data_IF_036106176318
#
_entry.id   IF_036106176318
#
_cell.length_a   1.000
_cell.length_b   1.000
_cell.length_c   1.000
_cell.angle_alpha   90.00
_cell.angle_beta   90.00
_cell.angle_gamma   90.00
#
_symmetry.space_group_name_H-M   'P 1'
#
loop_
_entity.id
_entity.type
_entity.pdbx_description
1 polymer ?
#
# COMPACT_ATOMS: atom_id res chain seq x y z
N UNK A 1 -15.61 7.69 16.56
CA UNK A 1 -15.88 7.14 15.66
C UNK A 1 -16.15 5.21 16.00
N UNK A 2 -17.28 4.93 15.18
CA UNK A 2 -17.68 3.95 16.31
C UNK A 2 -16.68 2.27 16.01
N UNK A 3 -16.29 1.35 16.89
CA UNK A 3 -15.52 0.74 17.13
C UNK A 3 -16.04 -0.60 16.43
N UNK A 4 -14.54 -0.66 15.25
CA UNK A 4 -15.73 -2.27 14.31
C UNK A 4 -15.16 -3.46 14.47
N UNK A 5 -15.56 -4.65 14.90
CA UNK A 5 -14.96 -5.64 15.52
C UNK A 5 -14.83 -6.34 13.79
N UNK A 6 -13.48 -7.44 13.77
CA UNK A 6 -12.72 -8.42 13.21
C UNK A 6 -12.78 -9.45 13.55
N UNK A 7 -13.54 -10.66 13.19
CA UNK A 7 -12.92 -11.98 13.68
C UNK A 7 -12.13 -12.52 12.71
N UNK A 8 -11.12 -13.02 12.24
CA UNK A 8 -10.04 -14.26 12.26
C UNK A 8 -10.38 -15.34 12.77
N UNK A 9 -10.43 -16.48 11.45
CA UNK A 9 -11.14 -17.55 11.73
C UNK A 9 -9.76 -18.85 10.59
N UNK A 10 -8.99 -19.16 11.73
CA UNK A 10 -7.47 -19.41 11.51
C UNK A 10 -6.96 -20.68 12.19
N UNK A 11 -7.02 -21.89 12.03
CA UNK A 11 -6.41 -23.04 13.03
C UNK A 11 -4.76 -22.94 13.03
N UNK A 12 -4.07 -22.20 12.04
CA UNK A 12 -2.67 -22.03 12.35
C UNK A 12 -2.48 -20.54 13.30
N UNK A 13 -2.51 -20.63 14.54
CA UNK A 13 -2.22 -19.96 15.71
C UNK A 13 -1.14 -19.22 15.26
N UNK A 14 0.09 -19.63 15.18
CA UNK A 14 1.13 -18.31 14.61
C UNK A 14 0.52 -17.44 13.76
N UNK A 15 -0.13 -18.09 12.39
CA UNK A 15 -0.91 -17.13 11.23
C UNK A 15 -1.87 -15.90 11.79
N UNK A 16 -2.81 -16.93 12.75
CA UNK A 16 -3.73 -15.72 13.17
C UNK A 16 -3.38 -14.65 14.01
N UNK A 17 -2.03 -15.25 14.78
CA UNK A 17 -1.39 -13.71 15.50
C UNK A 17 -0.72 -12.86 15.26
N UNK A 18 -0.15 -13.24 13.44
CA UNK A 18 0.49 -12.11 12.96
C UNK A 18 -0.95 -11.22 11.83
N UNK A 19 -1.80 -11.97 11.45
CA UNK A 19 -3.13 -11.55 10.72
C UNK A 19 -3.24 -10.66 11.68
N UNK A 20 -3.48 -10.43 12.63
CA UNK A 20 -4.62 -9.81 14.23
C UNK A 20 -3.63 -9.17 14.19
N UNK A 21 -2.04 -8.77 14.43
CA UNK A 21 -1.05 -7.89 14.67
C UNK A 21 -0.98 -6.54 13.43
N UNK A 22 -1.08 -7.45 12.23
CA UNK A 22 -1.04 -6.90 11.35
C UNK A 22 -2.38 -5.95 10.58
N UNK A 23 -3.59 -5.86 11.57
CA UNK A 23 -4.83 -5.44 11.02
C UNK A 23 -4.46 -4.61 12.14
N UNK A 24 -4.25 -4.86 13.28
CA UNK A 24 -4.34 -3.82 14.40
C UNK A 24 -3.30 -2.65 14.21
N UNK A 25 -2.48 -2.91 13.42
CA UNK A 25 -1.16 -1.86 13.45
C UNK A 25 -1.39 -1.26 12.30
N UNK A 26 -1.64 -1.90 11.01
CA UNK A 26 -1.57 -1.14 9.79
C UNK A 26 -2.41 -0.93 9.44
N UNK A 27 -4.07 -0.41 9.81
CA UNK A 27 -5.27 0.18 9.70
C UNK A 27 -5.60 1.11 10.55
N UNK A 28 -5.88 2.94 9.91
CA UNK A 28 -6.48 3.75 10.49
C UNK A 28 -7.42 3.69 11.20
N UNK A 29 -8.17 2.71 11.14
CA UNK A 29 -9.49 2.57 11.94
C UNK A 29 -9.21 2.04 13.67
N UNK A 30 -10.21 2.01 14.50
CA UNK A 30 -9.47 1.33 15.70
C UNK A 30 -10.73 0.20 15.62
N UNK A 31 -9.68 -0.84 15.45
CA UNK A 31 -10.34 -2.49 15.60
C UNK A 31 -9.94 -3.55 16.36
N UNK A 32 -11.21 -3.76 17.05
CA UNK A 32 -11.21 -4.91 18.07
C UNK A 32 -10.67 -6.43 16.99
N UNK A 33 -9.61 -6.94 16.91
CA UNK A 33 -9.25 -8.23 16.09
C UNK A 33 -9.35 -9.62 16.95
N UNK A 34 -10.23 -9.89 16.55
CA UNK A 34 -10.40 -11.51 17.41
C UNK A 34 -9.82 -12.71 16.54
N UNK A 35 -9.52 -13.80 17.06
CA UNK A 35 -9.11 -15.41 16.32
C UNK A 35 -10.10 -16.22 16.87
N UNK A 36 -10.23 -17.33 16.05
CA UNK A 36 -10.88 -18.74 16.40
C UNK A 36 -9.86 -19.47 15.85
N UNK A 37 -9.92 -20.40 15.88
CA UNK A 37 -9.41 -21.59 15.14
C UNK A 37 -10.05 -22.40 14.69
N UNK A 38 -11.49 -22.20 14.82
CA UNK A 38 -12.67 -23.43 14.34
C UNK A 38 -13.87 -22.61 13.83
N UNK A 39 -14.54 -23.73 13.05
CA UNK A 39 -16.05 -22.86 12.71
C UNK A 39 -17.05 -22.86 13.80
N UNK A 40 -17.10 -23.88 14.80
CA UNK A 40 -17.76 -23.94 16.05
C UNK A 40 -17.01 -22.89 17.18
N UNK A 41 -16.07 -22.72 17.21
CA UNK A 41 -15.67 -21.30 18.01
C UNK A 41 -16.22 -19.98 17.27
N UNK A 42 -16.03 -19.78 16.14
CA UNK A 42 -16.47 -18.44 15.36
C UNK A 42 -17.81 -18.77 15.20
N UNK A 43 -18.68 -19.91 15.25
CA UNK A 43 -20.06 -19.33 15.73
C UNK A 43 -20.76 -18.67 16.78
N UNK A 44 -20.04 -19.46 17.80
CA UNK A 44 -19.99 -18.99 19.35
C UNK A 44 -19.96 -17.30 19.81
N UNK A 45 -18.63 -17.43 18.97
CA UNK A 45 -18.50 -15.93 18.55
C UNK A 45 -19.19 -14.92 18.57
N UNK A 46 -20.10 -15.40 16.78
CA UNK A 46 -21.03 -14.19 16.07
C UNK A 46 -22.57 -14.35 16.73
N UNK A 47 -22.70 -15.42 17.48
CA UNK A 47 -23.46 -15.21 18.69
C UNK A 47 -23.65 -14.33 19.40
N UNK A 48 -22.28 -14.14 19.83
CA UNK A 48 -21.87 -13.34 21.56
C UNK A 48 -21.96 -11.76 21.20
N UNK A 49 -21.13 -11.53 19.58
CA UNK A 49 -21.28 -10.47 19.07
C UNK A 49 -21.23 -10.04 17.84
N UNK A 50 -21.56 -8.88 17.65
CA UNK A 50 -21.44 -8.49 15.65
C UNK A 50 -20.38 -8.33 15.33
N UNK A 51 -19.34 -8.77 14.43
CA UNK A 51 -18.48 -8.48 13.52
C UNK A 51 -18.87 -7.64 12.22
N UNK A 52 -18.30 -6.46 12.18
CA UNK A 52 -17.99 -5.93 10.93
C UNK A 52 -17.55 -6.70 9.13
N UNK A 53 -16.15 -7.95 10.07
CA UNK A 53 -15.80 -8.19 8.57
C UNK A 53 -15.25 -9.88 9.65
N UNK A 54 -15.18 -10.81 8.92
CA UNK A 54 -14.82 -11.81 8.90
C UNK A 54 -13.68 -12.10 7.84
N UNK A 55 -12.48 -12.91 8.26
CA UNK A 55 -11.29 -13.29 7.49
C UNK A 55 -11.37 -14.43 8.21
N UNK A 56 -11.41 -15.31 6.97
CA UNK A 56 -11.87 -17.08 7.15
C UNK A 56 -10.47 -17.72 5.93
N UNK A 57 -10.19 -18.64 6.65
CA UNK A 57 -9.42 -19.41 5.79
C UNK A 57 -10.36 -20.73 5.39
N UNK A 58 -10.08 -21.27 3.76
CA UNK A 58 -10.61 -22.21 3.39
C UNK A 58 -10.45 -23.85 4.30
N UNK A 59 -9.62 -23.72 4.44
CA UNK A 59 -9.38 -25.03 4.99
C UNK A 59 -9.02 -24.97 6.53
N UNK A 60 -10.54 -25.18 7.09
CA UNK A 60 -10.48 -25.30 8.77
C UNK A 60 -10.47 -26.85 9.32
N UNK A 61 -10.06 -27.49 10.14
CA UNK A 61 -10.21 -28.40 10.72
C UNK A 61 -11.65 -28.75 10.67
N UNK A 62 -11.99 -29.96 10.74
CA UNK A 62 -14.03 -30.34 10.93
C UNK A 62 -14.76 -29.84 9.57
N UNK A 63 -14.44 -28.68 9.17
CA UNK A 63 -15.24 -27.43 8.73
C UNK A 63 -14.79 -27.12 7.47
N UNK A 64 -15.43 -27.33 6.17
CA UNK A 64 -15.05 -26.38 4.88
C UNK A 64 -15.77 -24.51 5.05
N UNK A 65 -14.48 -23.74 4.99
CA UNK A 65 -14.84 -22.65 4.93
C UNK A 65 -15.59 -22.33 4.56
N UNK A 66 -16.00 -22.37 3.16
CA UNK A 66 -17.26 -22.03 2.37
C UNK A 66 -18.65 -21.78 3.20
N UNK A 67 -18.42 -23.46 3.51
CA UNK A 67 -19.79 -23.89 3.94
C UNK A 67 -19.85 -23.19 5.08
N UNK A 68 -18.87 -22.48 6.17
CA UNK A 68 -18.85 -21.57 7.14
C UNK A 68 -19.53 -20.19 6.31
N UNK A 69 -19.06 -19.63 5.95
CA UNK A 69 -18.90 -18.31 4.91
C UNK A 69 -20.61 -18.38 4.19
N UNK A 70 -21.03 -19.60 3.60
CA UNK A 70 -22.43 -19.27 3.01
C UNK A 70 -23.31 -19.35 4.15
N UNK A 71 -22.97 -20.19 5.42
CA UNK A 71 -24.07 -19.85 6.73
C UNK A 71 -23.96 -18.33 7.52
N UNK A 72 -22.80 -17.68 7.56
CA UNK A 72 -22.30 -16.39 7.94
C UNK A 72 -23.48 -15.50 6.99
N UNK A 73 -22.91 -15.57 5.71
CA UNK A 73 -23.70 -14.97 4.70
C UNK A 73 -25.59 -15.14 4.46
N UNK A 74 -26.17 -16.05 5.20
CA UNK A 74 -27.09 -16.43 5.45
C UNK A 74 -28.04 -15.61 6.82
N UNK A 75 -27.36 -15.30 7.98
CA UNK A 75 -27.67 -14.98 9.37
C UNK A 75 -27.40 -13.98 9.22
N UNK A 76 -25.82 -13.26 8.98
CA UNK A 76 -25.20 -12.01 9.50
C UNK A 76 -24.97 -10.98 8.15
N UNK A 77 -25.96 -10.79 7.77
CA UNK A 77 -25.96 -10.07 6.39
C UNK A 77 -25.24 -9.02 6.15
N UNK A 78 -25.38 -7.98 7.54
CA UNK A 78 -24.38 -7.00 7.55
C UNK A 78 -22.68 -7.13 7.85
N UNK A 79 -22.32 -8.24 7.99
CA UNK A 79 -20.95 -9.10 8.05
C UNK A 79 -19.93 -9.06 6.59
N UNK A 80 -19.31 -8.47 6.41
CA UNK A 80 -18.41 -8.87 5.34
C UNK A 80 -17.14 -9.87 5.41
N UNK A 81 -16.90 -10.47 4.71
CA UNK A 81 -16.22 -12.09 4.43
C UNK A 81 -15.28 -11.63 3.39
N UNK A 82 -13.83 -12.02 4.03
CA UNK A 82 -12.74 -12.08 2.67
C UNK A 82 -12.15 -13.49 3.22
N UNK A 83 -12.11 -14.11 2.11
CA UNK A 83 -11.56 -15.64 2.21
C UNK A 83 -9.76 -16.05 1.90
N UNK A 84 -9.52 -16.25 2.96
CA UNK A 84 -8.25 -16.63 2.74
C UNK A 84 -7.75 -18.45 1.90
N UNK A 85 -7.25 -18.49 0.95
CA UNK A 85 -6.87 -19.66 0.25
C UNK A 85 -5.72 -20.40 0.10
N UNK A 86 -5.01 -21.67 0.51
CA UNK A 86 -3.98 -21.96 -0.12
C UNK A 86 -3.66 -22.94 -1.44
N UNK A 87 -5.23 -23.05 -2.33
CA UNK A 87 -5.42 -23.81 -3.38
C UNK A 87 -6.77 -23.59 -3.91
N UNK A 88 -6.36 -22.20 -4.93
CA UNK A 88 -7.66 -22.25 -5.70
C UNK A 88 -7.95 -22.86 -7.00
N UNK A 89 -8.63 -23.89 -7.11
CA UNK A 89 -9.19 -24.30 -8.12
C UNK A 89 -10.34 -23.30 -9.06
N UNK A 90 -10.21 -23.18 -10.15
CA UNK A 90 -11.65 -22.50 -10.73
C UNK A 90 -12.92 -22.46 -9.96
N UNK A 91 -13.23 -23.44 -9.71
CA UNK A 91 -14.62 -23.98 -9.18
C UNK A 91 -14.66 -23.20 -7.47
N UNK A 92 -13.70 -23.23 -6.75
CA UNK A 92 -13.26 -22.60 -5.48
C UNK A 92 -13.47 -21.32 -5.53
N UNK A 93 -13.08 -20.36 -6.79
CA UNK A 93 -12.53 -19.17 -7.17
C UNK A 93 -14.12 -19.15 -7.63
N UNK A 94 -14.64 -19.40 -7.88
CA UNK A 94 -15.74 -18.75 -8.46
C UNK A 94 -17.39 -19.17 -7.51
N UNK A 95 -16.94 -20.07 -6.78
CA UNK A 95 -18.02 -20.14 -5.39
C UNK A 95 -17.65 -19.28 -4.31
N UNK A 96 -15.98 -18.74 -4.18
CA UNK A 96 -15.68 -17.70 -3.62
C UNK A 96 -16.30 -16.38 -3.80
N UNK A 97 -15.97 -16.06 -5.17
CA UNK A 97 -17.01 -14.68 -5.72
C UNK A 97 -18.05 -14.11 -5.58
N UNK A 98 -19.16 -15.23 -5.33
CA UNK A 98 -20.43 -15.14 -5.03
C UNK A 98 -20.95 -15.24 -3.54
N UNK A 99 -20.09 -15.12 -2.92
CA UNK A 99 -20.34 -15.21 -1.12
C UNK A 99 -19.34 -14.44 -0.51
N UNK A 100 -18.45 -14.10 -0.86
CA UNK A 100 -17.83 -13.38 -0.07
C UNK A 100 -17.47 -11.85 -0.91
N UNK A 101 -16.73 -10.93 -0.11
CA UNK A 101 -16.43 -9.38 -0.47
C UNK A 101 -14.88 -9.51 -1.55
N UNK A 102 -14.42 -10.69 -1.13
CA UNK A 102 -12.75 -10.77 -1.46
C UNK A 102 -12.69 -12.09 -0.90
N UNK A 103 -11.46 -12.53 -1.80
CA UNK A 103 -10.11 -13.55 -1.54
C UNK A 103 -8.73 -12.93 -1.79
N UNK A 104 -8.21 -14.13 -1.26
CA UNK A 104 -6.55 -14.17 -1.17
C UNK A 104 -5.67 -15.29 -1.10
N UNK A 105 -5.10 -15.90 -2.29
CA UNK A 105 -4.13 -16.96 -2.52
C UNK A 105 -2.85 -16.59 -1.66
N UNK A 106 -2.66 -17.99 -0.84
CA UNK A 106 -1.53 -18.09 -0.07
C UNK A 106 -0.83 -18.33 -1.11
N UNK A 107 0.63 -18.26 -0.84
CA UNK A 107 0.61 -17.31 -0.47
C UNK A 107 0.84 -15.33 -0.52
N UNK A 108 0.35 -14.93 0.37
CA UNK A 108 -0.14 -13.57 -0.13
C UNK A 108 0.96 -12.60 1.16
N UNK A 109 0.93 -11.43 0.78
CA UNK A 109 1.39 -10.27 1.44
C UNK A 109 0.72 -9.93 2.22
N UNK A 110 1.30 -9.36 3.76
CA UNK A 110 0.24 -8.46 4.79
C UNK A 110 0.16 -7.21 4.16
N UNK A 111 0.64 -6.60 3.19
CA UNK A 111 0.08 -5.34 2.48
C UNK A 111 -1.16 -5.45 1.64
N UNK A 112 -0.86 -6.73 0.94
CA UNK A 112 -2.32 -7.72 0.05
C UNK A 112 -3.37 -7.64 1.11
N UNK A 113 -3.37 -7.79 1.95
CA UNK A 113 -4.45 -8.29 2.89
C UNK A 113 -4.78 -6.89 3.70
N UNK A 114 -3.81 -5.81 3.75
CA UNK A 114 -4.16 -4.62 4.41
C UNK A 114 -5.67 -3.60 3.69
N UNK A 115 -4.70 -3.39 2.46
CA UNK A 115 -5.31 -3.33 0.96
C UNK A 115 -6.93 -4.04 0.60
N UNK A 116 -6.64 -5.22 0.74
CA UNK A 116 -8.31 -5.82 0.58
C UNK A 116 -8.83 -5.68 1.91
N UNK A 117 -9.20 -5.57 3.17
CA UNK A 117 -9.59 -5.19 4.21
C UNK A 117 -10.13 -4.19 3.96
N UNK A 118 -8.87 -2.77 3.76
CA UNK A 118 -9.26 -1.07 3.14
C UNK A 118 -10.20 -1.14 2.64
N UNK A 119 -10.64 -2.05 1.44
CA UNK A 119 -11.04 -1.84 0.48
C UNK A 119 -12.70 -2.28 0.46
N UNK A 120 -13.05 -3.76 1.46
CA UNK A 120 -14.06 -3.94 1.63
C UNK A 120 -15.25 -3.15 2.97
N UNK A 121 -14.05 -2.33 3.74
CA UNK A 121 -14.78 -1.96 4.74
C UNK A 121 -14.84 -0.42 4.48
N UNK A 122 -14.33 0.11 3.54
CA UNK A 122 -14.61 1.68 2.64
C UNK A 122 -15.94 1.88 1.99
N UNK A 123 -17.17 2.16 2.49
CA UNK A 123 -18.30 2.37 2.30
C UNK A 123 -18.25 3.14 0.33
N UNK A 124 -16.68 3.82 0.16
CA UNK A 124 -17.05 4.46 -0.91
C UNK A 124 -16.23 3.62 -2.17
N UNK A 125 -15.99 2.12 -1.96
CA UNK A 125 -15.25 1.27 -2.86
C UNK A 125 -16.25 -0.02 -3.48
N UNK A 126 -17.51 0.39 -2.90
CA UNK A 126 -18.93 -0.68 -3.63
C UNK A 126 -18.52 -0.86 -5.41
N UNK A 127 -17.15 -1.46 -5.27
CA UNK A 127 -17.82 -2.08 -7.05
C UNK A 127 -18.87 -3.70 -6.89
N UNK A 128 -19.98 -3.69 -7.94
CA UNK A 128 -20.32 -5.01 -7.84
C UNK A 128 -19.44 -6.12 -8.27
N UNK A 129 -19.52 -7.47 -7.57
CA UNK A 129 -18.44 -8.58 -7.42
C UNK A 129 -17.09 -8.39 -6.73
N UNK A 130 -16.56 -9.83 -5.82
CA UNK A 130 -15.93 -10.01 -5.47
C UNK A 130 -14.26 -9.27 -5.68
N UNK A 131 -13.55 -8.61 -4.53
CA UNK A 131 -12.39 -8.24 -4.94
C UNK A 131 -11.19 -10.11 -5.21
N UNK A 132 -10.10 -10.07 -6.00
CA UNK A 132 -9.36 -11.09 -5.71
C UNK A 132 -7.86 -10.19 -5.92
N UNK A 133 -6.66 -10.62 -5.49
CA UNK A 133 -5.30 -10.37 -5.52
C UNK A 133 -4.88 -9.42 -6.70
N UNK A 134 -5.37 -10.24 -7.62
CA UNK A 134 -5.39 -9.21 -9.10
C UNK A 134 -5.81 -7.74 -9.32
N UNK A 135 -7.08 -7.97 -8.71
CA UNK A 135 -8.04 -6.76 -8.26
C UNK A 135 -7.79 -5.64 -7.37
N UNK A 136 -6.29 -5.65 -6.53
CA UNK A 136 -5.72 -5.41 -5.30
C UNK A 136 -4.67 -4.27 -5.50
N UNK A 137 -4.22 -4.59 -7.03
CA UNK A 137 -3.67 -3.29 -8.41
C UNK A 137 -4.82 -2.42 -8.64
N UNK A 138 -4.54 -1.12 -8.26
CA UNK A 138 -4.77 -0.33 -8.95
C UNK A 138 -4.63 -0.44 -10.08
N UNK A 139 -6.07 -0.15 -10.70
CA UNK A 139 -5.76 -0.42 -12.33
C UNK A 139 -5.57 0.02 -13.16
N UNK A 140 -4.86 1.30 -12.74
CA UNK A 140 -3.98 2.84 -13.42
C UNK A 140 -2.71 2.26 -13.69
N UNK A 141 -2.15 1.58 -14.25
CA UNK A 141 -0.79 1.44 -14.38
C UNK A 141 0.34 2.35 -13.42
N UNK A 142 0.71 1.90 -12.70
CA UNK A 142 1.49 2.53 -11.80
C UNK A 142 2.84 3.14 -12.31
N UNK A 143 2.68 4.49 -12.27
CA UNK A 143 3.82 5.32 -13.71
C UNK A 143 4.78 5.69 -12.82
N UNK A 144 5.95 5.46 -12.43
CA UNK A 144 6.95 6.12 -12.01
C UNK A 144 7.51 6.68 -13.44
N UNK A 145 8.27 8.20 -13.08
CA UNK A 145 9.04 8.77 -13.74
C UNK A 145 10.43 8.93 -13.11
N UNK A 146 11.44 8.53 -13.71
CA UNK A 146 12.83 8.36 -13.20
C UNK A 146 13.70 9.27 -14.19
N UNK A 147 14.00 11.44 -13.50
CA UNK A 147 14.69 11.62 -14.02
C UNK A 147 16.68 11.72 -13.06
N UNK A 148 16.86 11.38 -14.30
CA UNK A 148 18.60 11.07 -13.67
C UNK A 148 19.64 11.08 -14.73
N UNK A 149 20.61 11.43 -14.84
CA UNK A 149 21.54 11.50 -16.32
C UNK A 149 22.54 10.47 -16.10
N UNK A 150 23.25 10.02 -14.75
CA UNK A 150 24.30 9.20 -14.38
C UNK A 150 23.05 7.53 -15.21
N UNK A 151 24.03 7.04 -16.49
CA UNK A 151 22.68 5.77 -17.29
C UNK A 151 23.14 5.04 -16.30
N UNK A 152 24.26 4.75 -15.51
CA UNK A 152 24.18 3.50 -14.58
C UNK A 152 23.19 3.45 -13.47
N UNK A 153 23.45 4.48 -12.63
CA UNK A 153 22.58 4.46 -11.51
C UNK A 153 20.69 4.62 -12.44
N UNK A 154 20.59 5.22 -13.55
CA UNK A 154 19.11 5.28 -13.83
C UNK A 154 18.64 4.07 -14.27
N UNK A 155 19.59 3.12 -14.97
CA UNK A 155 19.04 1.77 -15.50
C UNK A 155 19.15 0.75 -14.03
N UNK A 156 19.67 0.85 -13.53
CA UNK A 156 19.65 0.19 -12.51
C UNK A 156 18.31 0.01 -11.79
N UNK A 157 17.97 1.66 -11.52
CA UNK A 157 16.56 1.64 -10.70
C UNK A 157 15.42 1.52 -11.61
N UNK A 158 15.41 1.20 -12.91
CA UNK A 158 14.34 1.10 -14.14
C UNK A 158 14.43 -0.05 -13.79
N UNK A 159 16.04 -1.42 -13.90
CA UNK A 159 15.14 -2.25 -13.76
C UNK A 159 14.53 -3.24 -12.83
N UNK A 160 14.61 -2.58 -11.62
CA UNK A 160 14.68 -2.96 -10.06
C UNK A 160 13.02 -2.76 -9.70
N UNK A 161 12.63 -1.36 -10.60
CA UNK A 161 11.13 -0.91 -10.04
C UNK A 161 10.53 -1.35 -11.50
N UNK A 162 10.94 -1.54 -12.68
CA UNK A 162 10.22 -2.70 -13.73
C UNK A 162 9.71 -4.06 -12.79
N UNK A 163 11.00 -4.77 -12.39
CA UNK A 163 10.38 -5.83 -11.65
C UNK A 163 9.52 -6.01 -10.50
N UNK A 164 9.50 -5.00 -10.22
CA UNK A 164 8.25 -4.90 -8.53
C UNK A 164 6.82 -4.51 -9.82
N UNK A 165 6.84 -4.60 -10.74
CA UNK A 165 5.57 -4.50 -11.79
C UNK A 165 5.36 -2.86 -12.04
N UNK A 166 6.26 -2.21 -11.94
CA UNK A 166 5.82 -0.84 -11.93
C UNK A 166 6.13 -0.64 -13.36
N UNK A 167 5.07 0.43 -14.04
CA UNK A 167 5.04 1.32 -15.20
C UNK A 167 6.37 1.91 -15.44
N UNK A 168 7.86 2.10 -15.87
CA UNK A 168 9.02 2.84 -15.73
C UNK A 168 9.05 3.48 -16.99
N UNK A 169 9.24 5.15 -16.59
CA UNK A 169 9.75 5.90 -17.87
C UNK A 169 11.34 6.62 -17.31
N UNK A 170 11.94 6.76 -17.88
CA UNK A 170 13.39 7.15 -17.71
C UNK A 170 13.64 8.45 -18.68
N UNK A 171 14.02 9.65 -17.92
CA UNK A 171 14.55 10.62 -18.46
C UNK A 171 16.08 11.25 -18.25
N UNK A 172 17.03 10.88 -19.04
CA UNK A 172 17.81 11.30 -18.95
C UNK A 172 18.31 12.59 -18.83
N UNK A 173 17.78 13.71 -19.31
CA UNK A 173 17.88 14.93 -19.40
C UNK A 173 16.06 15.36 -18.76
N UNK A 174 16.29 16.91 -18.10
CA UNK A 174 15.25 17.55 -18.02
C UNK A 174 14.41 18.28 -18.91
N UNK A 175 15.10 18.00 -20.34
CA UNK A 175 13.96 18.06 -21.55
C UNK A 175 13.41 16.96 -21.48
N UNK A 176 13.78 15.83 -21.60
CA UNK A 176 12.81 14.47 -21.84
C UNK A 176 12.20 14.35 -20.71
N UNK A 177 12.20 14.60 -19.26
CA UNK A 177 11.59 14.67 -18.41
C UNK A 177 10.20 15.47 -18.44
N UNK A 178 10.72 17.12 -19.26
CA UNK A 178 9.49 17.88 -19.67
C UNK A 178 8.20 17.66 -20.71
N UNK A 179 8.98 16.63 -21.54
CA UNK A 179 8.26 16.07 -22.77
C UNK A 179 7.40 14.82 -21.87
N UNK A 180 8.06 14.52 -20.99
CA UNK A 180 7.17 12.99 -20.31
C UNK A 180 6.37 13.71 -19.35
N UNK A 181 6.49 14.32 -18.48
CA UNK A 181 5.64 15.08 -17.62
C UNK A 181 4.07 15.65 -18.27
N UNK A 182 4.29 16.46 -19.59
CA UNK A 182 3.53 16.97 -20.64
C UNK A 182 2.82 16.12 -20.91
N UNK A 183 2.92 14.62 -21.47
CA UNK A 183 2.62 14.13 -22.02
C UNK A 183 1.47 12.89 -21.12
N UNK A 184 2.40 12.29 -19.86
CA UNK A 184 1.95 11.79 -19.12
C UNK A 184 1.61 12.03 -17.53
N UNK A 185 0.67 11.03 -16.56
CA UNK A 185 0.46 11.15 -15.46
C UNK A 185 1.09 10.63 -14.30
N UNK A 186 2.02 10.26 -13.76
CA UNK A 186 2.82 9.92 -13.15
C UNK A 186 2.89 9.83 -11.21
N UNK A 187 2.56 8.04 -10.51
CA UNK A 187 2.14 8.64 -9.17
C UNK A 187 3.41 8.97 -8.80
N UNK A 188 4.80 8.28 -8.68
CA UNK A 188 5.72 8.85 -8.64
C UNK A 188 6.66 9.53 -9.16
N UNK A 189 7.16 10.53 -9.46
CA UNK A 189 8.55 11.03 -9.60
C UNK A 189 9.87 11.32 -8.93
N UNK A 190 10.88 10.68 -9.12
CA UNK A 190 11.74 10.46 -8.88
C UNK A 190 12.66 11.47 -9.20
N UNK A 191 13.40 12.31 -9.10
CA UNK A 191 14.06 13.60 -9.37
C UNK A 191 15.47 13.36 -9.08
N UNK A 192 16.74 13.72 -9.52
CA UNK A 192 17.58 14.01 -9.28
C UNK A 192 17.79 15.48 -9.34
N UNK A 193 18.48 16.39 -8.33
CA UNK A 193 18.44 18.11 -8.08
C UNK A 193 19.58 18.39 -9.56
N UNK A 194 20.49 17.62 -9.93
CA UNK A 194 21.55 18.29 -10.42
C UNK A 194 21.61 17.73 -11.78
N UNK A 195 21.31 17.99 -13.05
CA UNK A 195 21.82 17.39 -14.49
C UNK A 195 22.18 18.26 -15.03
N UNK A 196 23.63 17.91 -15.18
CA UNK A 196 24.87 19.03 -15.66
C UNK A 196 24.37 20.36 -15.53
N UNK A 197 23.72 20.89 -15.97
CA UNK A 197 23.71 22.82 -16.30
C UNK A 197 22.25 22.93 -15.86
N UNK A 198 21.30 22.15 -15.91
CA UNK A 198 20.19 22.38 -15.46
C UNK A 198 19.70 21.84 -14.26
N UNK A 199 18.72 22.54 -13.41
CA UNK A 199 18.49 22.19 -12.08
C UNK A 199 16.95 21.37 -12.07
N UNK A 200 16.90 19.74 -11.58
CA UNK A 200 15.47 19.34 -11.11
C UNK A 200 14.09 20.39 -10.61
N UNK A 201 15.25 21.21 -9.71
CA UNK A 201 14.37 22.33 -9.04
C UNK A 201 13.21 23.20 -9.89
N UNK A 202 13.76 23.78 -10.95
CA UNK A 202 13.49 24.64 -12.03
C UNK A 202 11.87 24.13 -13.06
N UNK A 203 11.98 22.71 -12.74
CA UNK A 203 11.59 21.50 -13.53
C UNK A 203 9.78 21.55 -12.64
N UNK A 204 10.13 20.90 -11.54
CA UNK A 204 9.24 20.38 -9.99
C UNK A 204 8.34 22.75 -10.11
N UNK A 205 9.27 23.85 -10.74
CA UNK A 205 8.34 24.85 -10.42
C UNK A 205 7.39 24.74 -11.41
N UNK A 206 7.83 24.75 -12.40
CA UNK A 206 7.15 24.51 -13.96
C UNK A 206 5.98 23.83 -13.74
N UNK A 207 6.01 22.38 -13.06
CA UNK A 207 5.00 21.61 -13.03
C UNK A 207 4.22 21.46 -12.11
N UNK A 208 4.40 22.34 -10.68
CA UNK A 208 4.04 22.58 -9.14
C UNK A 208 2.47 22.47 -9.02
N UNK A 209 1.65 22.72 -10.34
CA UNK A 209 0.19 22.61 -10.43
C UNK A 209 -0.42 21.70 -10.69
N UNK A 210 0.65 20.95 -11.76
CA UNK A 210 -0.48 19.87 -12.64
C UNK A 210 0.34 18.62 -11.03
N UNK A 211 1.88 18.40 -11.33
CA UNK A 211 1.85 17.48 -10.08
C UNK A 211 0.97 17.47 -8.43
N UNK A 212 0.37 18.75 -8.26
CA UNK A 212 -0.10 19.18 -7.26
C UNK A 212 -1.91 18.39 -7.67
N UNK A 213 -2.30 18.83 -8.59
CA UNK A 213 -3.77 18.16 -9.26
C UNK A 213 -3.35 16.45 -9.32
N UNK A 214 -2.81 16.35 -10.25
CA UNK A 214 -2.36 14.68 -10.31
C UNK A 214 -2.18 14.01 -9.22
N UNK A 215 -1.87 14.42 -7.89
CA UNK A 215 -1.67 13.88 -7.09
C UNK A 215 -0.09 12.97 -7.02
N UNK A 216 0.60 13.60 -7.89
CA UNK A 216 2.12 12.92 -8.00
C UNK A 216 2.94 12.92 -6.47
N UNK A 217 4.01 11.91 -6.13
CA UNK A 217 4.79 11.90 -5.16
C UNK A 217 5.91 12.44 -5.33
N UNK A 218 6.66 13.60 -5.36
CA UNK A 218 8.11 14.02 -6.02
C UNK A 218 9.05 13.31 -4.64
N UNK A 219 9.96 12.70 -5.45
CA UNK A 219 11.31 12.16 -4.57
C UNK A 219 12.38 12.96 -5.34
N UNK A 220 13.12 13.69 -4.33
CA UNK A 220 14.50 14.04 -4.34
C UNK A 220 15.71 13.64 -4.16
N UNK A 221 16.31 13.12 -5.05
CA UNK A 221 17.78 12.86 -5.02
C UNK A 221 18.39 13.83 -5.39
N UNK A 222 19.67 13.73 -4.35
CA UNK A 222 20.77 14.55 -4.37
C UNK A 222 22.63 14.10 -3.33
N UNK A 223 23.72 14.46 -3.64
CA UNK A 223 24.53 13.95 -3.69
C UNK A 223 24.79 15.17 -1.75
N UNK A 224 24.57 15.75 -2.15
CA UNK A 224 24.24 16.71 -1.14
C UNK A 224 23.36 16.83 -0.01
N UNK A 225 23.22 16.60 1.32
CA UNK A 225 21.96 16.56 2.28
C UNK A 225 21.55 17.94 2.48
N UNK A 226 22.57 18.95 2.70
CA UNK A 226 22.17 20.25 2.60
C UNK A 226 20.98 20.76 1.71
N UNK A 227 20.47 20.33 0.72
CA UNK A 227 19.39 20.87 -0.50
C UNK A 227 18.26 20.01 0.58
N UNK A 228 17.69 19.53 1.76
CA UNK A 228 17.17 18.85 2.03
C UNK A 228 16.25 19.81 2.46
N UNK A 229 16.40 20.95 3.16
CA UNK A 229 15.58 22.23 3.33
C UNK A 229 14.81 22.69 2.52
N UNK A 230 16.08 23.37 1.21
CA UNK A 230 15.40 23.69 -0.34
C UNK A 230 14.52 23.01 -0.42
N UNK A 231 14.60 21.50 -0.81
CA UNK A 231 13.63 20.30 -1.61
C UNK A 231 12.35 20.58 -0.78
N UNK A 232 12.11 20.80 0.58
CA UNK A 232 10.97 20.82 1.53
C UNK A 232 10.33 22.02 1.02
N UNK A 233 10.86 22.86 0.88
CA UNK A 233 10.18 24.50 0.59
C UNK A 233 9.65 24.85 -0.77
N UNK A 234 10.51 23.64 -2.22
CA UNK A 234 9.71 23.59 -3.35
C UNK A 234 8.81 22.58 -3.65
N UNK A 235 8.36 21.83 -2.40
CA UNK A 235 7.18 21.20 -2.16
C UNK A 235 7.55 19.44 -2.59
N UNK A 236 8.76 18.87 -2.84
CA UNK A 236 9.15 17.83 -2.59
C UNK A 236 8.78 17.13 -1.52
N UNK A 237 7.51 15.37 -1.90
CA UNK A 237 7.32 15.04 -0.44
C UNK A 237 8.33 14.63 0.32
N UNK A 238 9.65 14.09 -0.62
CA UNK A 238 10.49 13.27 0.06
C UNK A 238 11.98 13.64 -0.23
N UNK A 239 12.75 13.61 0.07
CA UNK A 239 14.25 13.66 -0.25
C UNK A 239 15.50 12.36 0.05
N UNK A 240 16.37 11.93 -0.92
CA UNK A 240 17.22 10.57 -0.60
C UNK A 240 18.49 11.20 -1.22
N UNK A 241 19.18 10.80 0.20
CA UNK A 241 20.91 11.66 -0.16
C UNK A 241 21.42 10.55 -0.63
N UNK A 242 22.46 10.71 -1.85
CA UNK A 242 23.31 9.72 -2.56
C UNK A 242 24.55 9.59 -1.73
N UNK A 243 24.99 8.07 -1.75
CA UNK A 243 24.18 7.17 -2.53
C UNK A 243 23.11 6.47 -1.81
N UNK A 244 21.92 6.11 -2.77
CA UNK A 244 20.84 5.45 -2.25
C UNK A 244 20.89 4.04 -2.67
N UNK A 245 20.48 3.36 -2.16
CA UNK A 245 20.77 2.05 -1.45
C UNK A 245 18.89 1.27 -2.31
N UNK A 246 19.62 -0.18 -3.19
CA UNK A 246 18.12 -0.38 -3.93
C UNK A 246 16.91 -0.81 -3.00
N UNK A 247 17.37 -1.05 -1.62
CA UNK A 247 16.31 -1.54 -0.08
C UNK A 247 15.62 -0.40 -0.16
N UNK A 248 16.06 0.83 -0.37
CA UNK A 248 15.82 2.00 0.19
C UNK A 248 15.11 2.45 -0.51
N UNK A 249 15.34 3.02 -1.86
CA UNK A 249 14.54 2.84 -3.07
C UNK A 249 13.08 2.10 -2.70
N UNK A 250 13.17 0.73 -2.59
CA UNK A 250 12.34 -0.46 -2.95
C UNK A 250 11.41 0.07 -1.42
N UNK A 251 11.81 0.50 -0.66
CA UNK A 251 10.97 0.64 0.69
C UNK A 251 10.29 1.84 0.70
N UNK A 252 10.77 3.16 -0.23
CA UNK A 252 10.44 4.12 -0.19
C UNK A 252 9.19 4.10 -1.07
N UNK A 253 9.18 3.82 -2.16
CA UNK A 253 8.50 3.58 -3.39
C UNK A 253 7.06 2.58 -2.78
N UNK A 254 7.58 1.29 -2.41
CA UNK A 254 5.96 0.75 -2.53
C UNK A 254 5.21 1.69 -0.65
N UNK A 255 5.89 2.26 0.17
CA UNK A 255 4.77 2.88 0.98
C UNK A 255 4.73 4.12 0.28
N UNK A 256 5.04 5.02 -0.59
CA UNK A 256 4.17 5.71 -1.38
C UNK A 256 3.36 5.31 -2.38
N UNK A 257 3.51 4.31 -3.09
CA UNK A 257 2.30 3.34 -3.68
C UNK A 257 1.27 3.12 -2.74
N UNK A 258 1.08 2.81 -0.95
CA UNK A 258 0.05 2.33 -0.46
C UNK A 258 -0.28 3.34 0.25
N UNK A 259 0.29 4.45 0.30
CA UNK A 259 -0.12 6.29 1.07
C UNK A 259 -1.54 6.12 0.53
N UNK A 260 -2.60 6.60 1.28
CA UNK A 260 -4.20 7.25 1.36
C UNK A 260 -3.59 8.96 1.17
N UNK A 261 -4.62 9.57 0.74
CA UNK A 261 -3.97 11.01 0.58
C UNK A 261 -4.19 11.69 2.26
N UNK A 262 -4.79 10.86 3.07
CA UNK A 262 -5.17 11.21 4.45
C UNK A 262 -4.18 11.34 5.70
N UNK A 263 -3.02 10.64 5.02
CA UNK A 263 -1.84 10.14 6.00
C UNK A 263 -0.94 10.82 5.48
N UNK A 264 -0.80 11.89 4.58
CA UNK A 264 -0.38 12.89 3.96
C UNK A 264 -0.06 13.85 5.07
N UNK A 265 -0.54 14.05 5.86
CA UNK A 265 -0.18 15.45 6.70
C UNK A 265 0.69 15.28 8.42
N UNK A 266 0.20 13.93 8.45
CA UNK A 266 0.91 13.07 9.47
C UNK A 266 2.61 12.80 9.42
N UNK A 267 2.40 12.51 8.35
CA UNK A 267 4.66 12.00 7.42
C UNK A 267 5.24 13.43 7.59
N UNK A 268 4.61 14.46 7.22
CA UNK A 268 5.26 15.68 7.15
C UNK A 268 5.55 16.15 8.80
N UNK A 269 4.97 15.68 9.55
CA UNK A 269 5.53 16.13 10.74
C UNK A 269 6.45 15.42 11.58
N UNK A 270 6.43 14.07 11.63
CA UNK A 270 7.18 13.12 12.24
C UNK A 270 7.88 13.25 11.80
N UNK A 271 8.85 13.82 10.44
CA UNK A 271 10.32 14.14 9.85
C UNK A 271 10.32 15.26 10.71
N UNK A 272 9.66 16.11 11.41
CA UNK A 272 10.06 17.24 12.52
C UNK A 272 10.94 17.16 14.20
N UNK A 273 10.94 15.81 14.49
CA UNK A 273 11.87 15.77 15.33
C UNK A 273 13.59 16.28 15.59
N UNK A 274 13.58 17.59 15.72
CA UNK A 274 14.96 18.14 15.66
C UNK A 274 15.61 17.03 16.62
N UNK A 275 17.03 17.16 16.22
CA UNK A 275 17.83 16.49 16.93
C UNK A 275 17.93 17.10 18.30
N UNK A 276 17.75 17.06 19.15
CA UNK A 276 18.09 17.22 20.53
C UNK A 276 19.45 17.55 20.27
N UNK A 277 20.13 19.11 20.12
CA UNK A 277 21.68 19.36 20.49
C UNK A 277 21.88 18.99 21.89
N UNK A 278 22.65 18.06 21.84
CA UNK A 278 23.31 17.89 23.37
C UNK A 278 24.70 19.11 23.24
N UNK A 279 24.92 19.76 24.44
CA UNK A 279 25.95 21.00 24.58
C UNK A 279 26.79 20.36 24.48
N UNK A 280 27.80 20.80 23.52
CA UNK A 280 29.53 20.70 23.49
C UNK A 280 29.96 21.25 25.06
N UNK A 281 30.36 20.56 25.85
CA UNK A 281 31.34 20.62 26.80
C UNK A 281 32.50 21.54 26.63
N UNK A 282 33.35 22.67 26.45
CA UNK A 282 34.23 23.03 26.25
C UNK A 282 35.37 22.20 26.62
#
# INVERSE_FOLDING_TARGET
MEQKNILIIEDERNLARTLAQALRIGLEWHFEVETCESGEEAFHKLYEKAYSLIICDLRLPGMDGLELITYIKRFFLDTHVILITGFGSDEVEARADQITEGYLTKPFDILDLLRMVQKVIDPRHKKNGAFRKDDLTDDTPHRILIMEDEVGLRRIFGKVLRKSHYEVHEAPTVQTARDLLGKNEYKVFICDIHMGRERGTDLLSEFRDKLTETGTQVVMCSAYGQYRTLTEEMGADFFLQKPISLGTLLTLINRLMDAKPAQRQLLTDENQEKPRLYPYKD
#
